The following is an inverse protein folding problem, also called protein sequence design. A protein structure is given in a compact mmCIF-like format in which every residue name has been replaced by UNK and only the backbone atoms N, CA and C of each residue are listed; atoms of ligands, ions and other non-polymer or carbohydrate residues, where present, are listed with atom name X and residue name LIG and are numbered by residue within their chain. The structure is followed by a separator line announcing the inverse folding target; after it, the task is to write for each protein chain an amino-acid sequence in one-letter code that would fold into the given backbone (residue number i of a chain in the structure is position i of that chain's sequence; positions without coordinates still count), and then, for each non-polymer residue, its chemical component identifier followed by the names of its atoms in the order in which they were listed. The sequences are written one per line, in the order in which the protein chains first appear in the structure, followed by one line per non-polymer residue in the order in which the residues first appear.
data_IF_090358534746
#
_entry.id   IF_090358534746
#
_cell.length_a   1.000
_cell.length_b   1.000
_cell.length_c   1.000
_cell.angle_alpha   90.00
_cell.angle_beta   90.00
_cell.angle_gamma   90.00
#
_symmetry.space_group_name_H-M   'P 1'
#
loop_
_entity.id
_entity.type
_entity.pdbx_description
1 polymer ?
#
# COMPACT_ATOMS: atom_id res chain seq x y z
N UNK A 1 8.39 10.11 28.65
CA UNK A 1 8.01 8.87 28.69
C UNK A 1 8.25 8.20 26.77
N UNK A 2 9.33 8.36 26.36
CA UNK A 2 8.97 7.92 24.59
C UNK A 2 8.97 6.08 25.16
N UNK A 3 7.74 6.11 24.38
CA UNK A 3 7.63 4.36 24.28
C UNK A 3 8.81 4.08 22.83
N UNK A 4 9.47 3.48 23.15
CA UNK A 4 10.18 2.70 22.06
C UNK A 4 9.67 2.10 21.09
N UNK A 5 9.32 2.41 20.00
CA UNK A 5 9.11 1.82 18.75
C UNK A 5 9.67 0.43 18.59
N UNK A 6 9.50 -0.71 18.07
CA UNK A 6 10.28 -1.68 17.86
C UNK A 6 10.34 -1.41 16.53
N UNK A 7 11.44 -2.18 15.73
CA UNK A 7 11.87 -2.53 14.40
C UNK A 7 10.47 -2.92 13.80
N UNK A 8 9.65 -4.03 13.99
CA UNK A 8 8.83 -4.50 13.87
C UNK A 8 7.16 -3.72 13.74
N UNK A 9 7.45 -2.38 14.84
CA UNK A 9 6.17 -1.38 14.81
C UNK A 9 6.21 -0.62 13.24
N UNK A 10 7.84 -0.23 13.19
CA UNK A 10 8.14 0.49 11.66
C UNK A 10 7.68 0.11 10.76
N UNK A 11 7.81 -1.59 10.13
CA UNK A 11 7.78 -2.20 9.50
C UNK A 11 6.07 -2.11 9.57
N UNK A 12 5.32 -2.52 10.24
CA UNK A 12 4.28 -2.46 10.11
C UNK A 12 3.42 -1.52 9.52
N UNK A 13 3.92 -0.16 10.43
CA UNK A 13 3.41 1.42 10.03
C UNK A 13 3.84 1.65 8.73
N UNK A 14 4.79 1.25 8.01
CA UNK A 14 4.95 1.74 6.48
C UNK A 14 4.27 0.75 5.52
N UNK A 15 3.97 -0.76 5.96
CA UNK A 15 3.02 -1.18 4.98
C UNK A 15 1.75 -0.47 5.20
N UNK A 16 1.19 -0.16 5.95
CA UNK A 16 -0.06 0.10 6.01
C UNK A 16 -0.07 1.74 6.03
N UNK A 17 1.27 2.06 5.42
CA UNK A 17 0.97 3.45 5.03
C UNK A 17 1.47 3.48 3.25
N UNK A 18 1.72 2.57 2.99
CA UNK A 18 1.73 2.17 1.45
C UNK A 18 0.69 1.86 0.72
N UNK A 19 0.06 0.71 1.97
CA UNK A 19 -1.35 0.22 1.53
C UNK A 19 -2.81 1.41 1.70
N UNK A 20 -2.26 2.33 2.61
CA UNK A 20 -3.11 3.49 2.33
C UNK A 20 -3.29 4.31 0.94
N UNK A 21 -2.11 4.96 0.99
CA UNK A 21 -2.03 5.82 0.11
C UNK A 21 -1.78 5.31 -1.57
N UNK A 22 -1.73 4.19 -2.12
CA UNK A 22 -2.33 3.36 -3.34
C UNK A 22 -3.58 3.33 -2.98
N UNK A 23 -3.99 2.70 -2.22
CA UNK A 23 -5.79 3.25 -1.99
C UNK A 23 -6.26 4.28 -2.51
N UNK A 24 -5.70 5.43 -1.73
CA UNK A 24 -6.24 6.74 -1.98
C UNK A 24 -5.70 7.10 -3.34
N UNK A 25 -4.92 6.78 -4.33
CA UNK A 25 -4.12 6.92 -5.08
C UNK A 25 -5.23 6.65 -5.90
N UNK A 26 -5.74 5.17 -5.75
CA UNK A 26 -7.56 4.40 -7.01
C UNK A 26 -8.25 5.90 -6.75
N UNK A 27 -8.60 6.29 -5.84
CA UNK A 27 -10.16 7.39 -5.54
C UNK A 27 -9.75 8.41 -6.82
N UNK A 28 -8.65 9.12 -7.51
CA UNK A 28 -8.43 9.95 -8.12
C UNK A 28 -7.91 10.06 -9.45
N UNK A 29 -7.31 8.52 -10.31
CA UNK A 29 -6.85 8.29 -11.41
C UNK A 29 -7.99 8.61 -12.26
N UNK A 30 -9.38 8.29 -11.83
CA UNK A 30 -10.42 8.77 -13.08
C UNK A 30 -10.63 9.55 -13.41
N UNK A 31 -10.27 11.09 -12.02
CA UNK A 31 -10.66 12.35 -12.66
C UNK A 31 -9.18 12.67 -13.30
N UNK A 32 -7.91 11.86 -12.99
CA UNK A 32 -6.84 12.55 -13.81
C UNK A 32 -6.88 11.80 -15.33
N UNK A 33 -7.91 10.73 -15.43
CA UNK A 33 -7.83 10.09 -16.65
C UNK A 33 -8.70 11.09 -17.98
N UNK A 34 -9.61 11.58 -17.47
CA UNK A 34 -10.39 12.55 -17.68
C UNK A 34 -9.59 13.87 -18.39
N UNK A 35 -9.04 14.42 -17.09
CA UNK A 35 -8.22 15.91 -17.86
C UNK A 35 -6.97 14.75 -18.54
N UNK A 36 -6.91 14.30 -18.76
CA UNK A 36 -5.79 13.75 -19.89
C UNK A 36 -6.31 13.25 -21.26
N UNK A 37 -7.91 13.89 -21.76
CA UNK A 37 -8.54 13.11 -22.72
C UNK A 37 -7.73 14.01 -23.71
N UNK A 38 -7.67 13.18 -24.48
CA UNK A 38 -6.76 13.66 -25.85
C UNK A 38 -5.29 13.42 -25.95
N UNK A 39 -4.68 13.34 -24.77
CA UNK A 39 -3.35 13.18 -24.50
C UNK A 39 -2.98 11.52 -23.94
N UNK A 40 -3.23 10.72 -25.45
CA UNK A 40 -3.19 9.27 -25.07
C UNK A 40 -1.92 8.55 -24.15
N UNK A 41 -0.44 9.44 -24.40
CA UNK A 41 1.12 9.04 -23.44
C UNK A 41 0.33 9.06 -22.33
N UNK A 42 -0.52 10.35 -21.88
CA UNK A 42 -0.36 10.68 -20.40
C UNK A 42 -1.38 9.87 -19.73
N UNK A 43 -2.54 9.87 -20.50
CA UNK A 43 -3.76 8.42 -20.15
C UNK A 43 -2.70 7.17 -20.11
N UNK A 44 -1.99 6.72 -20.80
CA UNK A 44 -1.32 5.46 -20.67
C UNK A 44 -0.53 5.16 -19.58
N UNK A 45 0.11 6.60 -19.24
CA UNK A 45 0.97 6.79 -17.56
C UNK A 45 0.63 6.78 -16.66
N UNK A 46 -1.27 7.16 -16.70
CA UNK A 46 -1.50 7.00 -15.38
C UNK A 46 -2.45 5.84 -15.43
N UNK A 47 -2.92 5.09 -16.26
CA UNK A 47 -3.43 3.67 -16.17
C UNK A 47 -2.48 2.85 -15.28
N UNK A 48 -1.25 3.44 -15.72
CA UNK A 48 0.50 2.34 -15.61
C UNK A 48 0.15 2.31 -14.33
N UNK A 49 0.15 3.92 -13.55
CA UNK A 49 0.24 4.02 -12.08
C UNK A 49 -1.05 3.59 -11.48
N UNK A 50 -1.92 3.68 -12.00
CA UNK A 50 -3.37 3.10 -11.20
C UNK A 50 -3.11 1.60 -11.15
N UNK A 51 -2.21 0.64 -11.93
CA UNK A 51 -2.21 -0.44 -11.55
C UNK A 51 -1.01 -0.87 -11.15
N UNK A 52 -0.25 -0.07 -11.16
CA UNK A 52 0.95 -0.80 -10.03
C UNK A 52 1.04 -0.22 -8.69
N UNK A 53 -0.24 0.74 -8.21
CA UNK A 53 -0.90 0.89 -7.12
C UNK A 53 -1.60 -0.15 -6.65
N UNK A 54 -2.16 -0.27 -7.44
CA UNK A 54 -3.25 -1.22 -6.96
C UNK A 54 -2.52 -2.84 -6.69
N UNK A 55 -1.36 -3.26 -7.71
CA UNK A 55 -0.47 -4.20 -6.89
C UNK A 55 0.00 -4.25 -5.46
N UNK A 56 0.61 -2.65 -5.48
CA UNK A 56 1.55 -2.04 -4.45
C UNK A 56 0.34 -2.40 -3.12
N UNK A 57 -1.03 -2.07 -3.15
CA UNK A 57 -2.16 -2.07 -2.20
C UNK A 57 -2.06 -4.00 -1.71
N UNK A 58 -2.36 -4.32 -2.61
CA UNK A 58 -2.39 -6.25 -2.22
C UNK A 58 -1.28 -6.76 -1.59
N UNK A 59 -0.12 -6.31 -2.59
CA UNK A 59 1.24 -7.07 -1.90
C UNK A 59 1.26 -6.32 -0.15
N UNK A 60 1.42 -5.01 0.11
CA UNK A 60 1.24 -4.29 1.24
C UNK A 60 -0.09 -5.35 2.15
N UNK A 61 -1.17 -5.78 1.50
CA UNK A 61 -1.46 -6.40 2.63
C UNK A 61 -1.72 -7.73 2.97
N UNK A 62 -0.68 -8.43 1.69
CA UNK A 62 -0.54 -10.10 1.68
C UNK A 62 0.87 -9.83 2.58
N UNK A 63 1.93 -8.87 2.78
CA UNK A 63 2.66 -8.90 3.52
C UNK A 63 2.55 -9.01 5.25
N UNK A 64 1.17 -7.61 5.45
CA UNK A 64 0.78 -7.66 6.80
C UNK A 64 -0.18 -8.64 7.40
N UNK A 65 -0.76 -9.46 6.15
CA UNK A 65 -1.35 -10.63 6.96
C UNK A 65 -0.30 -11.72 7.33
N UNK A 66 1.24 -11.83 6.88
CA UNK A 66 2.07 -12.69 7.08
C UNK A 66 3.14 -12.07 8.71
N UNK A 67 3.37 -10.58 8.73
CA UNK A 67 4.11 -10.54 9.77
C UNK A 67 2.61 -10.57 11.22
N UNK A 68 1.36 -10.61 11.18
CA UNK A 68 0.18 -10.61 11.91
C UNK A 68 0.50 -12.35 12.48
N UNK A 69 0.72 -13.36 11.34
CA UNK A 69 0.50 -14.72 11.63
C UNK A 69 1.84 -15.06 12.25
N UNK A 70 3.13 -14.31 12.16
CA UNK A 70 4.19 -14.85 12.42
C UNK A 70 4.40 -14.58 14.14
N UNK A 71 3.65 -13.02 14.59
CA UNK A 71 3.44 -12.74 15.68
C UNK A 71 2.85 -13.65 17.02
N UNK A 72 1.46 -13.90 16.50
CA UNK A 72 0.64 -14.83 16.73
C UNK A 72 1.15 -16.02 17.23
N UNK A 73 1.68 -16.73 15.89
CA UNK A 73 2.65 -18.24 15.93
C UNK A 73 4.01 -18.02 17.42
N UNK A 74 4.44 -16.82 17.34
CA UNK A 74 5.66 -16.72 18.45
C UNK A 74 5.09 -16.86 19.59
N UNK A 75 4.38 -15.87 19.98
CA UNK A 75 3.38 -15.94 21.24
C UNK A 75 2.78 -17.50 21.66
N UNK A 76 2.88 -18.53 21.26
CA UNK A 76 1.98 -19.70 21.57
C UNK A 76 3.36 -20.26 22.18
N UNK A 77 4.38 -20.33 21.25
CA UNK A 77 5.59 -21.22 21.53
C UNK A 77 6.52 -21.08 22.61
N UNK A 78 6.26 -19.98 23.39
CA UNK A 78 6.93 -19.27 24.67
C UNK A 78 6.77 -19.78 26.17
#
# INVERSE_FOLDING_TARGET
MGHAHTPADNIVYDLISIQFHALKGGQVYADYLKDAEGHGDVQAFIERVQQEDSQRALEAHRLLGELTRESAGSLRTG
#
